data_IF_620786523776
#
_entry.id   IF_620786523776
#
_cell.length_a   1.000
_cell.length_b   1.000
_cell.length_c   1.000
_cell.angle_alpha   90.00
_cell.angle_beta   90.00
_cell.angle_gamma   90.00
#
_symmetry.space_group_name_H-M   'P 1'
#
loop_
_entity.id
_entity.type
_entity.pdbx_description
1 polymer ?
#
# COMPACT_ATOMS: atom_id res chain seq x y z
N UNK A 1 1.35 -4.06 5.36
CA UNK A 1 0.72 -5.01 4.05
C UNK A 1 -0.42 -5.31 4.69
N UNK A 2 -0.51 -6.63 4.97
CA UNK A 2 -1.40 -7.43 6.04
C UNK A 2 -2.21 -5.85 6.85
N UNK A 3 -1.57 -5.34 7.83
CA UNK A 3 -2.71 -4.82 8.44
C UNK A 3 -3.59 -3.55 8.08
N UNK A 4 -3.07 -2.88 6.55
CA UNK A 4 -3.60 -2.14 5.70
C UNK A 4 -4.72 -2.79 5.30
N UNK A 5 -4.50 -4.10 4.96
CA UNK A 5 -5.23 -4.33 3.98
C UNK A 5 -6.78 -5.36 5.30
N UNK A 6 -6.28 -5.54 6.54
CA UNK A 6 -7.09 -5.80 7.46
C UNK A 6 -8.11 -4.85 8.06
N UNK A 7 -7.44 -3.60 7.61
CA UNK A 7 -8.68 -2.85 8.03
C UNK A 7 -9.56 -2.06 6.93
N UNK A 8 -8.90 -2.33 5.71
CA UNK A 8 -9.58 -1.75 4.62
C UNK A 8 -10.98 -2.26 4.26
N UNK A 9 -10.26 -3.86 4.21
CA UNK A 9 -11.45 -4.91 3.54
C UNK A 9 -12.52 -4.62 4.19
N UNK A 10 -12.66 -4.52 5.81
CA UNK A 10 -14.09 -4.15 6.63
C UNK A 10 -14.46 -3.40 6.65
N UNK A 11 -13.47 -1.97 6.39
CA UNK A 11 -13.92 -0.49 5.82
C UNK A 11 -15.13 -0.51 4.66
N UNK A 12 -14.43 -1.20 3.51
CA UNK A 12 -14.83 -0.86 2.25
C UNK A 12 -16.38 -2.01 1.91
N UNK A 13 -16.73 -2.90 2.73
CA UNK A 13 -17.31 -3.56 3.06
C UNK A 13 -18.91 -2.98 4.20
N UNK A 14 -18.68 -2.49 5.30
CA UNK A 14 -19.47 -1.79 6.06
C UNK A 14 -19.66 -0.44 5.90
N UNK A 15 -18.29 0.13 5.34
CA UNK A 15 -18.73 1.80 5.48
C UNK A 15 -18.62 2.48 3.76
N UNK A 16 -17.95 2.24 3.34
CA UNK A 16 -17.49 2.02 1.58
C UNK A 16 -18.50 1.43 0.43
N UNK A 17 -19.18 0.96 0.82
CA UNK A 17 -19.86 0.09 -0.30
C UNK A 17 -20.42 1.07 -1.17
N UNK A 18 -21.45 1.46 -0.04
CA UNK A 18 -22.51 2.60 -0.57
C UNK A 18 -22.20 3.55 -1.46
N UNK A 19 -21.01 4.36 -0.63
CA UNK A 19 -20.33 5.61 -1.61
C UNK A 19 -20.05 4.99 -3.15
N UNK A 20 -19.23 3.73 -3.11
CA UNK A 20 -18.71 3.67 -4.30
C UNK A 20 -19.98 3.08 -5.69
N UNK A 21 -20.88 2.90 -4.72
CA UNK A 21 -21.89 2.14 -5.77
C UNK A 21 -22.53 3.55 -6.25
N UNK A 22 -22.74 4.87 -5.78
CA UNK A 22 -23.62 5.74 -6.14
C UNK A 22 -22.56 6.58 -6.71
N UNK A 23 -20.98 6.34 -6.88
CA UNK A 23 -20.18 6.87 -7.69
C UNK A 23 -20.11 6.06 -9.05
N UNK A 24 -20.18 4.59 -9.08
CA UNK A 24 -20.71 3.74 -10.74
C UNK A 24 -21.63 4.16 -10.86
N UNK A 25 -22.96 4.27 -10.26
CA UNK A 25 -24.25 5.01 -10.72
C UNK A 25 -24.50 6.02 -11.52
N UNK A 26 -23.85 7.02 -10.94
CA UNK A 26 -23.40 8.48 -11.16
C UNK A 26 -22.67 8.29 -12.79
N UNK A 27 -21.38 7.85 -12.77
CA UNK A 27 -20.69 7.45 -13.92
C UNK A 27 -21.76 6.69 -15.23
N UNK A 28 -22.90 5.83 -14.86
CA UNK A 28 -23.25 5.03 -15.81
C UNK A 28 -24.51 6.03 -15.97
N UNK A 29 -25.37 6.85 -15.41
CA UNK A 29 -26.18 7.83 -15.74
C UNK A 29 -25.45 8.78 -16.69
N UNK A 30 -23.90 9.45 -16.46
CA UNK A 30 -23.31 10.60 -17.22
C UNK A 30 -23.19 9.49 -18.36
N UNK A 31 -22.62 8.64 -19.09
CA UNK A 31 -22.70 8.40 -19.96
C UNK A 31 -23.81 7.07 -20.94
N UNK A 32 -25.10 7.61 -20.30
CA UNK A 32 -26.49 6.87 -21.17
C UNK A 32 -26.33 5.41 -20.75
N UNK A 33 -25.47 5.20 -20.15
CA UNK A 33 -25.18 3.46 -19.61
C UNK A 33 -26.23 2.72 -18.81
N UNK A 34 -26.78 2.03 -19.66
CA UNK A 34 -28.40 1.40 -18.62
C UNK A 34 -28.04 0.50 -17.23
N UNK A 35 -28.07 1.41 -16.26
CA UNK A 35 -28.36 0.86 -14.68
C UNK A 35 -29.47 -0.10 -14.68
N UNK A 36 -29.52 -1.33 -14.94
CA UNK A 36 -30.50 -2.32 -14.15
C UNK A 36 -31.19 -2.14 -13.13
N UNK A 37 -32.18 -1.88 -13.01
CA UNK A 37 -32.78 -1.99 -11.68
C UNK A 37 -32.55 -3.19 -10.87
N UNK A 38 -31.87 -3.82 -10.39
CA UNK A 38 -31.68 -4.90 -10.05
C UNK A 38 -32.32 -5.08 -8.45
N UNK A 39 -33.35 -4.41 -7.81
CA UNK A 39 -33.23 -4.69 -6.43
C UNK A 39 -33.80 -5.70 -5.51
N UNK A 40 -34.54 -6.58 -6.88
CA UNK A 40 -35.24 -7.85 -6.96
C UNK A 40 -34.52 -8.87 -7.52
N UNK A 41 -33.40 -8.77 -7.78
CA UNK A 41 -32.80 -9.72 -8.36
C UNK A 41 -31.17 -9.43 -8.11
N UNK A 42 -30.20 -8.10 -7.75
CA UNK A 42 -29.33 -7.52 -6.93
C UNK A 42 -28.58 -8.04 -5.89
N UNK A 43 -30.09 -8.06 -5.00
CA UNK A 43 -29.46 -9.29 -3.59
C UNK A 43 -28.57 -10.10 -3.85
N UNK A 44 -28.81 -11.43 -4.63
CA UNK A 44 -28.44 -12.39 -4.93
C UNK A 44 -27.07 -12.36 -6.03
N UNK A 45 -26.92 -11.25 -6.97
CA UNK A 45 -26.80 -11.16 -7.82
C UNK A 45 -25.13 -9.93 -7.34
N UNK A 46 -25.54 -8.81 -6.27
CA UNK A 46 -24.41 -8.40 -5.54
C UNK A 46 -23.72 -9.25 -4.43
N UNK A 47 -24.58 -9.81 -3.27
CA UNK A 47 -23.83 -10.80 -2.73
C UNK A 47 -22.74 -11.76 -3.55
N UNK A 48 -23.46 -12.29 -4.85
CA UNK A 48 -22.36 -13.20 -5.42
C UNK A 48 -21.38 -12.22 -6.14
N UNK A 49 -21.36 -11.19 -6.85
CA UNK A 49 -20.63 -10.39 -7.32
C UNK A 49 -19.66 -10.19 -5.73
N UNK A 50 -19.62 -9.40 -4.91
CA UNK A 50 -19.09 -9.68 -3.44
C UNK A 50 -17.98 -10.50 -3.34
N UNK A 51 -18.87 -11.75 -3.16
CA UNK A 51 -18.19 -12.61 -3.06
C UNK A 51 -17.30 -13.36 -3.72
N UNK A 52 -17.41 -13.10 -5.11
CA UNK A 52 -16.54 -13.57 -6.34
C UNK A 52 -15.60 -12.83 -6.55
N UNK A 53 -15.60 -11.43 -5.78
CA UNK A 53 -14.47 -10.41 -5.36
C UNK A 53 -13.30 -10.69 -4.21
N UNK A 54 -14.57 -11.07 -3.05
CA UNK A 54 -13.50 -11.36 -1.73
C UNK A 54 -12.91 -12.59 -2.40
N UNK A 55 -13.50 -13.92 -2.91
CA UNK A 55 -12.79 -15.20 -3.20
C UNK A 55 -11.43 -14.55 -4.19
N UNK A 56 -11.87 -13.59 -5.12
CA UNK A 56 -10.53 -13.36 -6.08
C UNK A 56 -9.65 -12.71 -5.00
N UNK A 57 -9.51 -11.99 -4.37
CA UNK A 57 -8.95 -11.04 -3.38
C UNK A 57 -8.38 -11.85 -2.35
N UNK A 58 -8.61 -13.04 -1.66
CA UNK A 58 -8.53 -13.99 -1.03
C UNK A 58 -7.57 -14.72 -1.73
N UNK A 59 -7.54 -15.11 -2.77
CA UNK A 59 -6.94 -15.82 -3.40
C UNK A 59 -5.48 -15.22 -4.61
N UNK A 60 -5.91 -13.89 -4.02
CA UNK A 60 -4.12 -13.29 -4.63
C UNK A 60 -3.63 -13.41 -3.72
N UNK A 61 -3.83 -13.08 -2.57
CA UNK A 61 -3.47 -12.88 -1.07
C UNK A 61 -2.79 -13.79 -0.85
N UNK A 62 -3.19 -15.08 -0.76
CA UNK A 62 -2.38 -16.59 -0.37
C UNK A 62 -1.70 -16.87 -1.19
N UNK A 63 -1.66 -16.54 -2.98
CA UNK A 63 -0.82 -16.84 -3.94
C UNK A 63 0.76 -15.99 -3.16
N UNK A 64 0.14 -14.34 -2.99
CA UNK A 64 1.61 -13.91 -2.52
C UNK A 64 1.62 -13.78 -1.75
N UNK A 65 1.23 -14.53 -0.49
CA UNK A 65 1.97 -15.12 0.68
C UNK A 65 2.49 -16.64 0.40
N UNK A 66 2.17 -17.18 -0.66
CA UNK A 66 3.00 -18.00 -0.88
C UNK A 66 4.14 -17.99 -1.53
N UNK A 67 4.27 -17.16 -2.43
CA UNK A 67 5.05 -16.47 -3.14
C UNK A 67 6.63 -15.81 -2.41
N UNK A 68 5.87 -14.91 -1.52
CA UNK A 68 7.08 -13.98 -0.82
C UNK A 68 6.96 -14.21 0.64
N UNK A 69 7.95 -14.70 0.94
CA UNK A 69 8.20 -15.03 2.68
C UNK A 69 8.02 -13.44 3.46
N UNK A 70 7.60 -13.73 4.65
CA UNK A 70 7.63 -12.39 5.17
C UNK A 70 8.90 -11.81 5.15
N UNK A 71 10.36 -12.70 5.22
CA UNK A 71 11.49 -11.84 4.94
C UNK A 71 11.32 -10.99 3.79
N UNK A 72 10.92 -11.43 2.21
CA UNK A 72 11.17 -11.07 1.24
C UNK A 72 9.77 -9.83 0.93
N UNK A 73 9.12 -9.97 2.05
CA UNK A 73 7.80 -8.76 1.84
C UNK A 73 8.31 -7.42 2.60
N UNK A 74 9.47 -7.79 3.53
CA UNK A 74 9.69 -6.32 4.10
C UNK A 74 11.36 -6.30 3.66
N UNK A 75 11.72 -6.86 2.35
CA UNK A 75 12.79 -6.66 1.93
C UNK A 75 12.50 -5.86 0.66
N UNK A 76 11.05 -6.45 -0.22
CA UNK A 76 10.28 -5.02 -1.20
C UNK A 76 9.98 -4.05 -0.21
N UNK A 77 9.43 -4.24 0.79
CA UNK A 77 8.90 -2.45 1.43
C UNK A 77 10.14 -1.68 1.72
N UNK A 78 11.35 -2.21 2.23
CA UNK A 78 12.37 -1.34 2.61
C UNK A 78 12.65 -0.85 0.89
N UNK A 79 12.97 -2.27 -0.05
CA UNK A 79 13.81 -1.51 -1.36
C UNK A 79 12.68 -0.41 -2.03
N UNK A 80 10.92 -0.49 -1.28
CA UNK A 80 10.84 0.72 -2.01
C UNK A 80 10.95 1.88 -1.29
N UNK A 81 11.43 2.25 -0.42
CA UNK A 81 11.95 3.59 -0.26
C UNK A 81 13.15 4.51 -0.92
N UNK A 82 13.61 3.53 -1.22
CA UNK A 82 14.60 4.29 -2.49
C UNK A 82 13.80 4.69 -4.08
N UNK A 83 12.82 5.03 -3.74
CA UNK A 83 11.95 5.13 -5.12
C UNK A 83 11.84 6.58 -4.51
N UNK A 84 12.71 7.62 -5.16
CA UNK A 84 12.86 8.80 -4.93
C UNK A 84 11.22 9.73 -5.40
N UNK A 85 10.10 9.03 -5.86
CA UNK A 85 8.74 9.84 -5.79
C UNK A 85 8.53 9.21 -4.55
N UNK A 86 8.61 8.35 -3.77
CA UNK A 86 8.14 8.26 -2.76
C UNK A 86 8.77 8.96 -1.38
N UNK A 87 8.02 9.23 -0.31
CA UNK A 87 8.48 9.68 1.03
C UNK A 87 9.51 8.94 1.10
N UNK A 88 10.64 9.82 1.60
CA UNK A 88 12.27 9.44 1.99
C UNK A 88 11.58 9.28 3.82
N UNK A 89 12.51 8.07 4.30
CA UNK A 89 12.53 7.44 5.64
C UNK A 89 14.16 6.52 5.67
N UNK A 90 14.92 7.68 6.91
CA UNK A 90 16.35 7.14 6.87
C UNK A 90 16.25 5.88 7.87
N UNK A 91 15.18 5.24 8.34
CA UNK A 91 15.24 4.16 9.33
C UNK A 91 15.00 3.12 8.58
N UNK A 92 14.22 3.61 7.49
CA UNK A 92 13.86 2.15 6.17
C UNK A 92 15.02 1.83 5.72
N UNK A 93 16.24 2.79 5.26
CA UNK A 93 17.06 2.94 4.21
C UNK A 93 17.87 2.23 4.85
N UNK A 94 18.50 2.60 6.34
CA UNK A 94 19.38 2.14 7.53
C UNK A 94 18.93 0.47 7.83
N UNK A 95 17.67 0.20 8.06
CA UNK A 95 17.31 -1.07 8.23
C UNK A 95 17.26 -2.14 6.91
N UNK A 96 17.07 -1.63 5.55
CA UNK A 96 17.46 -2.63 4.50
C UNK A 96 18.56 -2.68 4.24
N UNK A 97 20.08 -1.79 4.63
CA UNK A 97 21.72 -1.64 4.51
C UNK A 97 21.39 -2.87 5.72
N UNK A 98 21.42 -2.75 6.75
CA UNK A 98 21.42 -3.45 8.13
C UNK A 98 21.49 -4.78 8.28
N UNK A 99 20.09 -4.97 7.23
CA UNK A 99 19.13 -6.05 7.77
C UNK A 99 19.31 -7.32 6.21
N UNK A 100 19.82 -6.54 5.39
CA UNK A 100 19.75 -7.21 3.87
C UNK A 100 20.81 -7.62 3.06
N UNK A 101 21.92 -6.02 3.36
CA UNK A 101 23.01 -6.01 2.57
C UNK A 101 24.05 -5.83 3.39
N UNK A 102 24.06 -7.04 4.42
CA UNK A 102 25.18 -6.87 5.23
C UNK A 102 27.16 -7.42 5.19
N UNK A 103 27.23 -7.46 3.87
CA UNK A 103 28.32 -8.14 3.18
C UNK A 103 28.99 -7.10 1.95
N UNK A 104 27.71 -6.21 1.99
CA UNK A 104 27.94 -4.89 0.69
C UNK A 104 28.28 -3.88 1.62
N UNK A 105 28.20 -3.71 2.86
CA UNK A 105 28.81 -2.39 3.77
C UNK A 105 29.69 -2.79 4.85
N UNK A 106 30.68 -2.35 5.00
CA UNK A 106 31.64 -2.43 6.44
C UNK A 106 30.87 -1.79 7.71
N UNK A 107 31.53 -1.97 8.63
CA UNK A 107 30.30 -1.63 9.65
C UNK A 107 31.01 0.27 10.41
N UNK A 108 32.14 0.67 8.93
CA UNK A 108 32.31 1.65 8.91
C UNK A 108 31.36 2.72 8.26
N UNK A 109 31.05 1.80 6.80
CA UNK A 109 30.15 2.57 6.07
C UNK A 109 28.62 2.14 6.34
N UNK A 110 28.36 1.46 7.85
CA UNK A 110 27.37 1.99 8.05
C UNK A 110 26.80 2.79 8.90
N UNK A 111 27.66 3.12 9.66
CA UNK A 111 28.03 4.27 10.91
C UNK A 111 27.69 5.62 10.01
N UNK A 112 28.65 5.60 8.35
CA UNK A 112 28.65 6.56 7.86
C UNK A 112 27.29 6.94 7.30
N UNK A 113 26.80 6.18 6.83
CA UNK A 113 25.28 5.77 5.90
C UNK A 113 24.34 6.26 7.16
N UNK A 114 24.79 6.32 8.25
CA UNK A 114 23.37 6.73 9.39
C UNK A 114 23.62 8.08 9.66
N UNK A 115 24.99 8.82 9.68
CA UNK A 115 24.90 10.37 9.92
C UNK A 115 24.51 10.80 8.51
N UNK A 116 24.81 9.99 6.96
CA UNK A 116 24.28 10.85 5.80
C UNK A 116 23.19 10.89 5.81
N UNK A 117 22.21 9.81 6.20
CA UNK A 117 20.92 9.59 6.13
C UNK A 117 20.12 11.05 7.53
N UNK A 118 20.98 11.18 8.59
CA UNK A 118 20.15 12.31 9.27
C UNK A 118 20.39 13.43 8.93
N UNK A 119 21.49 13.79 7.85
CA UNK A 119 22.09 14.92 6.91
C UNK A 119 20.83 15.07 6.46
N UNK A 120 20.73 14.48 5.38
CA UNK A 120 19.98 14.70 4.58
C UNK A 120 18.39 14.62 5.27
N UNK A 121 17.40 14.35 6.03
CA UNK A 121 16.62 14.66 6.75
C UNK A 121 16.83 16.19 7.56
N UNK A 122 17.51 16.72 7.92
CA UNK A 122 17.64 17.89 8.54
C UNK A 122 17.81 18.82 7.23
N UNK A 123 18.14 18.96 6.07
CA UNK A 123 18.68 19.24 4.90
C UNK A 123 17.01 19.55 3.80
N UNK A 124 16.14 18.55 4.08
CA UNK A 124 14.87 18.31 3.60
C UNK A 124 13.83 19.26 4.35
N UNK A 125 14.38 19.28 5.58
CA UNK A 125 13.46 19.73 7.13
C UNK A 125 12.85 21.16 6.31
N UNK A 126 11.61 20.89 6.13
CA UNK A 126 10.68 22.62 5.87
C UNK A 126 11.24 23.53 6.68
N UNK A 127 11.26 23.54 8.11
CA UNK A 127 11.47 24.39 9.00
C UNK A 127 12.93 25.45 8.75
N UNK A 128 13.69 24.22 8.40
CA UNK A 128 15.34 25.00 8.33
C UNK A 128 15.20 26.07 6.78
N UNK A 129 14.66 25.84 5.84
CA UNK A 129 14.83 26.08 4.44
C UNK A 129 14.43 27.86 4.98
N UNK A 130 13.96 28.32 5.94
CA UNK A 130 13.43 29.58 6.10
C UNK A 130 14.25 30.47 7.15
N UNK A 131 15.52 30.31 7.42
CA UNK A 131 16.51 30.61 8.02
C UNK A 131 17.80 31.11 6.59
N UNK A 132 17.74 31.85 5.66
CA UNK A 132 18.46 32.20 5.00
C UNK A 132 17.79 33.40 3.81
#
# INVERSE_FOLDING_TARGET
MVSIMQTLIPQLRDDGWESLLDKVVSFCGKYNILVLDMNATYRVEQHYRVDVFIVAINSQLQELNNRFSESISELLRLSATLDPRKSFNSDDIYKLVTKYYLLDFTEQDKIELKLELQHYELDNDPKLKNVT
#
